data_IF_665206626102
#
_entry.id   IF_665206626102
#
_cell.length_a   1.000
_cell.length_b   1.000
_cell.length_c   1.000
_cell.angle_alpha   90.00
_cell.angle_beta   90.00
_cell.angle_gamma   90.00
#
_symmetry.space_group_name_H-M   'P 1'
#
loop_
_entity.id
_entity.type
_entity.pdbx_description
1 polymer ?
#
# COMPACT_ATOMS: atom_id res chain seq x y z
N UNK A 1 66.62 -33.60 -37.17
CA UNK A 1 65.68 -33.64 -37.66
C UNK A 1 64.54 -33.72 -36.48
N UNK A 2 63.53 -33.04 -36.58
CA UNK A 2 62.37 -32.00 -35.40
C UNK A 2 61.78 -31.98 -35.95
N UNK A 3 60.35 -32.48 -35.67
CA UNK A 3 58.76 -32.53 -36.44
C UNK A 3 58.24 -30.90 -36.06
N UNK A 4 57.76 -30.61 -37.34
CA UNK A 4 57.28 -29.06 -37.45
C UNK A 4 55.81 -29.54 -37.41
N UNK A 5 54.86 -29.09 -35.99
CA UNK A 5 53.60 -29.52 -35.66
C UNK A 5 52.35 -28.61 -36.79
N UNK A 6 51.90 -29.03 -37.39
CA UNK A 6 50.91 -28.21 -38.55
C UNK A 6 49.88 -28.50 -37.13
N UNK A 7 49.23 -26.73 -37.13
CA UNK A 7 48.09 -26.74 -36.36
C UNK A 7 47.20 -26.41 -37.19
N UNK A 8 46.11 -27.66 -37.61
CA UNK A 8 45.28 -27.40 -38.41
C UNK A 8 43.93 -26.40 -37.54
N UNK A 9 43.84 -24.85 -37.97
CA UNK A 9 42.84 -23.93 -37.58
C UNK A 9 41.51 -24.67 -38.11
N UNK A 10 40.77 -25.06 -36.85
CA UNK A 10 39.11 -25.17 -37.54
C UNK A 10 38.78 -24.02 -37.99
N UNK A 11 38.30 -23.20 -38.75
CA UNK A 11 37.95 -21.85 -38.95
C UNK A 11 36.56 -22.42 -38.74
N UNK A 12 35.88 -22.38 -37.49
CA UNK A 12 34.38 -21.86 -37.45
C UNK A 12 34.06 -20.89 -37.93
N UNK A 13 32.88 -21.30 -39.39
CA UNK A 13 32.38 -19.89 -39.79
C UNK A 13 31.30 -19.12 -39.16
N UNK A 14 32.17 -18.41 -38.75
CA UNK A 14 31.59 -17.12 -37.57
C UNK A 14 31.66 -15.80 -38.60
N UNK A 15 30.35 -16.46 -39.51
CA UNK A 15 30.33 -14.77 -40.74
C UNK A 15 28.91 -15.25 -41.42
N UNK A 16 27.75 -15.91 -41.39
CA UNK A 16 26.62 -15.08 -42.38
C UNK A 16 26.54 -13.88 -41.98
N UNK A 17 26.57 -12.62 -42.38
CA UNK A 17 26.04 -11.32 -42.30
C UNK A 17 24.73 -11.85 -43.40
N UNK A 18 23.72 -12.34 -43.07
CA UNK A 18 22.13 -12.79 -43.07
C UNK A 18 21.84 -11.45 -42.05
N UNK A 19 20.75 -10.64 -42.82
CA UNK A 19 19.59 -9.80 -42.33
C UNK A 19 18.91 -10.78 -41.28
N UNK A 20 19.34 -11.08 -40.14
CA UNK A 20 18.64 -11.77 -39.39
C UNK A 20 17.42 -11.48 -38.64
N UNK A 21 16.33 -11.92 -38.84
CA UNK A 21 15.48 -11.76 -38.40
C UNK A 21 14.87 -11.90 -36.76
N UNK A 22 15.86 -12.01 -36.33
CA UNK A 22 16.23 -11.75 -34.64
C UNK A 22 16.02 -10.93 -33.86
N UNK A 23 14.69 -10.37 -33.17
CA UNK A 23 15.22 -9.30 -32.26
C UNK A 23 15.48 -10.05 -30.94
N UNK A 24 16.63 -8.55 -30.35
CA UNK A 24 16.84 -8.66 -29.58
C UNK A 24 15.90 -7.78 -27.80
N UNK A 25 16.32 -8.45 -26.75
CA UNK A 25 16.10 -7.30 -25.39
C UNK A 25 17.15 -7.97 -24.68
N UNK A 26 18.18 -6.96 -24.86
CA UNK A 26 19.27 -7.30 -23.92
C UNK A 26 18.95 -6.99 -22.63
N UNK A 27 18.03 -6.27 -22.20
CA UNK A 27 17.77 -6.19 -20.45
C UNK A 27 16.80 -7.65 -19.82
N UNK A 28 16.17 -8.37 -21.11
CA UNK A 28 15.85 -10.07 -20.20
C UNK A 28 16.83 -11.00 -20.93
N UNK A 29 17.95 -10.20 -21.59
CA UNK A 29 18.72 -11.01 -22.13
C UNK A 29 18.02 -12.79 -22.96
N UNK A 30 16.99 -11.98 -23.85
CA UNK A 30 16.28 -12.66 -24.33
C UNK A 30 16.68 -12.44 -25.99
N UNK A 31 16.27 -13.37 -26.89
CA UNK A 31 16.25 -13.56 -28.10
C UNK A 31 15.24 -14.27 -28.89
N UNK A 32 14.31 -13.48 -29.80
CA UNK A 32 13.38 -13.70 -30.61
C UNK A 32 13.35 -13.94 -31.75
N UNK A 33 13.19 -15.13 -32.27
CA UNK A 33 13.40 -15.28 -33.59
C UNK A 33 12.01 -15.16 -34.37
N UNK A 34 11.83 -14.47 -35.64
CA UNK A 34 10.83 -13.75 -36.25
C UNK A 34 10.60 -14.61 -37.54
N UNK A 35 11.43 -15.72 -37.94
CA UNK A 35 11.08 -16.31 -39.29
C UNK A 35 10.27 -17.28 -39.36
N UNK A 36 9.56 -16.98 -40.29
CA UNK A 36 8.36 -18.53 -40.10
C UNK A 36 9.11 -19.61 -40.57
N UNK A 37 8.93 -20.82 -39.39
CA UNK A 37 9.14 -21.98 -39.79
C UNK A 37 8.16 -22.61 -39.68
N UNK A 38 8.71 -23.33 -41.26
CA UNK A 38 8.02 -24.50 -42.01
C UNK A 38 7.87 -25.92 -41.28
N UNK A 39 7.12 -26.28 -40.64
CA UNK A 39 6.99 -27.33 -39.89
C UNK A 39 5.77 -28.16 -40.64
N UNK A 40 6.06 -28.64 -41.53
CA UNK A 40 4.57 -30.46 -41.90
C UNK A 40 5.01 -31.21 -40.73
N UNK A 41 6.00 -31.66 -40.27
CA UNK A 41 6.00 -32.66 -39.23
C UNK A 41 6.50 -32.08 -37.42
N UNK A 42 6.08 -32.92 -36.94
CA UNK A 42 6.65 -32.95 -35.09
C UNK A 42 8.35 -32.47 -35.07
N UNK A 43 8.96 -31.12 -34.43
CA UNK A 43 10.23 -30.89 -34.55
C UNK A 43 10.76 -32.03 -34.16
N UNK A 44 11.81 -32.50 -34.67
CA UNK A 44 12.88 -33.66 -33.78
C UNK A 44 14.42 -32.66 -33.12
N UNK A 45 14.24 -33.49 -32.07
CA UNK A 45 15.42 -33.03 -30.90
C UNK A 45 16.84 -31.97 -31.36
N UNK A 46 17.06 -32.74 -32.52
CA UNK A 46 18.73 -31.99 -33.04
C UNK A 46 18.22 -31.10 -33.84
N UNK A 47 17.15 -31.01 -34.07
CA UNK A 47 16.80 -29.19 -34.87
C UNK A 47 16.09 -28.49 -34.29
N UNK A 48 15.55 -28.74 -32.76
CA UNK A 48 15.66 -27.66 -31.90
C UNK A 48 16.80 -27.03 -31.14
N UNK A 49 17.94 -28.18 -31.15
CA UNK A 49 18.91 -27.68 -30.45
C UNK A 49 19.88 -26.78 -31.66
N UNK A 50 19.64 -27.69 -32.97
CA UNK A 50 20.40 -26.56 -33.86
C UNK A 50 20.17 -24.80 -33.99
N UNK A 51 18.83 -25.10 -33.66
CA UNK A 51 17.87 -23.73 -33.61
C UNK A 51 18.28 -22.54 -32.27
N UNK A 52 18.04 -23.72 -31.25
CA UNK A 52 18.27 -22.64 -30.29
C UNK A 52 20.15 -22.08 -30.10
N UNK A 53 20.91 -23.19 -30.55
CA UNK A 53 22.46 -22.53 -30.49
C UNK A 53 22.89 -21.73 -31.78
N UNK A 54 22.18 -21.46 -32.73
CA UNK A 54 22.04 -20.29 -33.39
C UNK A 54 21.85 -19.17 -32.52
N UNK A 55 20.29 -19.11 -32.11
CA UNK A 55 19.56 -18.20 -31.30
C UNK A 55 20.61 -17.46 -29.98
N UNK A 56 21.28 -18.60 -29.26
CA UNK A 56 22.47 -18.20 -28.20
C UNK A 56 23.29 -17.90 -29.13
N UNK A 57 24.25 -17.98 -29.91
CA UNK A 57 25.28 -17.81 -30.45
C UNK A 57 24.78 -16.14 -30.96
N UNK A 58 23.79 -15.56 -31.63
CA UNK A 58 23.94 -14.44 -32.04
C UNK A 58 23.31 -13.72 -31.12
N UNK A 59 22.72 -14.36 -30.09
CA UNK A 59 22.68 -12.80 -28.71
C UNK A 59 23.81 -13.15 -28.07
N UNK A 60 24.73 -13.85 -28.11
CA UNK A 60 26.08 -13.43 -27.18
C UNK A 60 26.90 -12.56 -27.86
N UNK A 61 27.06 -13.05 -28.86
CA UNK A 61 27.64 -11.84 -30.56
C UNK A 61 27.22 -10.77 -30.08
N UNK A 62 26.28 -10.35 -30.25
CA UNK A 62 25.28 -9.23 -30.23
C UNK A 62 25.80 -8.34 -28.83
N UNK A 63 25.66 -8.85 -27.47
CA UNK A 63 26.24 -8.38 -26.54
C UNK A 63 27.15 -8.01 -26.04
N UNK A 64 28.46 -8.72 -26.68
CA UNK A 64 30.06 -8.67 -26.43
C UNK A 64 29.92 -7.35 -27.37
N UNK A 65 29.41 -7.36 -28.57
CA UNK A 65 29.77 -6.75 -29.93
C UNK A 65 29.00 -4.61 -29.38
N UNK A 66 28.10 -4.84 -28.71
CA UNK A 66 27.15 -3.63 -28.47
C UNK A 66 27.39 -2.93 -27.17
N UNK A 67 27.86 -3.83 -26.56
CA UNK A 67 27.59 -3.10 -24.89
C UNK A 67 28.80 -2.95 -24.23
N UNK A 68 28.37 -2.02 -23.51
CA UNK A 68 30.48 -1.59 -23.02
C UNK A 68 30.72 -2.52 -21.53
N UNK A 69 31.56 -3.34 -21.94
CA UNK A 69 32.63 -3.98 -20.98
C UNK A 69 33.44 -3.26 -19.79
N UNK A 70 33.07 -3.10 -18.82
CA UNK A 70 33.74 -2.41 -17.58
C UNK A 70 34.27 -4.02 -16.54
N UNK A 71 35.65 -3.76 -15.92
CA UNK A 71 36.07 -4.63 -15.24
C UNK A 71 35.78 -3.99 -13.88
N UNK A 72 35.56 -4.35 -12.78
CA UNK A 72 35.02 -4.51 -11.60
C UNK A 72 36.24 -4.56 -11.00
N UNK A 73 36.64 -3.92 -10.13
CA UNK A 73 38.24 -4.37 -9.18
C UNK A 73 37.84 -5.72 -8.34
N UNK A 74 36.77 -6.13 -7.66
CA UNK A 74 36.40 -7.09 -6.92
C UNK A 74 35.81 -8.32 -8.05
N UNK A 75 35.00 -7.96 -9.27
CA UNK A 75 34.48 -8.71 -9.48
C UNK A 75 34.41 -9.18 -10.70
N UNK A 76 35.50 -8.87 -11.35
CA UNK A 76 35.80 -8.86 -12.97
C UNK A 76 35.31 -8.07 -14.05
N UNK A 77 35.17 -8.47 -15.28
CA UNK A 77 34.53 -8.17 -16.09
C UNK A 77 33.04 -8.08 -16.70
N UNK A 78 32.49 -7.20 -16.81
CA UNK A 78 30.87 -7.03 -16.47
C UNK A 78 30.52 -6.20 -17.34
N UNK A 79 29.17 -6.65 -18.00
CA UNK A 79 28.59 -5.77 -18.85
C UNK A 79 27.88 -5.19 -18.21
N UNK A 80 27.21 -4.06 -19.02
CA UNK A 80 26.36 -3.15 -18.28
C UNK A 80 25.12 -2.90 -19.03
N UNK A 81 24.05 -3.50 -18.60
CA UNK A 81 22.84 -3.93 -19.55
C UNK A 81 21.95 -2.76 -19.16
N UNK A 82 21.46 -2.72 -20.68
CA UNK A 82 19.93 -1.51 -20.72
C UNK A 82 18.93 -2.16 -20.26
N UNK A 83 17.96 -1.48 -19.67
CA UNK A 83 16.55 -1.31 -19.25
C UNK A 83 15.84 -2.32 -20.46
N UNK A 84 15.08 -3.32 -19.81
CA UNK A 84 14.55 -4.26 -20.90
C UNK A 84 13.54 -3.35 -21.63
N UNK A 85 13.49 -4.08 -22.92
CA UNK A 85 12.38 -3.52 -23.87
C UNK A 85 11.09 -3.74 -23.48
N UNK A 86 11.02 -5.07 -23.11
CA UNK A 86 9.70 -5.98 -22.85
C UNK A 86 8.73 -5.26 -21.93
N UNK A 87 8.01 -5.27 -22.14
CA UNK A 87 6.90 -4.03 -21.14
C UNK A 87 6.32 -5.51 -19.73
N UNK A 88 6.98 -5.79 -18.81
CA UNK A 88 5.82 -6.92 -18.37
C UNK A 88 5.10 -6.54 -17.44
N UNK A 89 3.96 -7.28 -17.07
CA UNK A 89 2.89 -6.55 -15.87
C UNK A 89 3.77 -6.40 -14.63
N UNK A 90 3.42 -5.32 -13.67
CA UNK A 90 3.62 -5.86 -12.12
C UNK A 90 2.72 -6.53 -11.73
N UNK A 91 3.63 -6.89 -10.44
CA UNK A 91 2.74 -7.91 -9.44
C UNK A 91 2.10 -7.01 -8.47
N UNK A 92 2.46 -5.79 -8.14
CA UNK A 92 1.40 -5.27 -7.13
C UNK A 92 1.04 -3.65 -8.05
N UNK A 93 0.03 -3.51 -7.98
CA UNK A 93 -0.32 -1.70 -8.72
C UNK A 93 0.32 -0.74 -8.18
N UNK A 94 0.45 0.33 -8.55
CA UNK A 94 1.79 1.46 -8.35
C UNK A 94 0.85 2.29 -6.75
N UNK A 95 1.81 2.28 -5.98
CA UNK A 95 1.42 3.06 -5.04
C UNK A 95 0.51 3.86 -4.85
N UNK A 96 -0.31 4.20 -4.50
CA UNK A 96 -1.52 5.07 -4.74
C UNK A 96 -0.42 6.44 -4.00
N UNK A 97 -1.17 7.83 -4.24
CA UNK A 97 -0.38 8.47 -3.60
C UNK A 97 -0.94 8.81 -2.45
N UNK A 98 -0.35 9.21 -1.57
CA UNK A 98 -0.48 9.42 -0.38
C UNK A 98 -2.17 10.21 0.12
N UNK A 99 -3.13 10.17 0.29
CA UNK A 99 -4.24 11.84 0.41
C UNK A 99 -3.63 12.53 1.38
N UNK A 100 -4.21 13.65 1.06
CA UNK A 100 -3.64 14.68 2.48
C UNK A 100 -4.15 15.16 3.03
N UNK A 101 -3.55 15.06 4.21
CA UNK A 101 -4.16 15.33 5.53
C UNK A 101 -4.93 16.74 5.77
N UNK A 102 -5.92 16.37 6.64
CA UNK A 102 -7.02 18.07 7.11
C UNK A 102 -5.65 19.07 7.25
N UNK A 103 -4.85 19.00 7.88
CA UNK A 103 -3.81 19.71 8.18
C UNK A 103 -3.01 20.19 6.62
N UNK A 104 -2.94 18.99 5.79
CA UNK A 104 -1.78 19.58 4.67
C UNK A 104 -3.18 20.41 3.73
N UNK A 105 -4.40 19.89 3.82
CA UNK A 105 -5.57 20.16 2.36
C UNK A 105 -5.89 21.84 3.24
N UNK A 106 -5.52 22.34 4.68
CA UNK A 106 -5.96 23.22 5.13
C UNK A 106 -4.77 24.34 4.44
N UNK A 107 -3.74 23.84 4.87
CA UNK A 107 -2.02 24.66 4.31
C UNK A 107 -2.57 25.12 3.19
N UNK A 108 -2.17 23.88 2.42
CA UNK A 108 -2.53 24.85 0.78
C UNK A 108 -3.24 25.38 0.24
N UNK A 109 -4.75 25.26 0.98
CA UNK A 109 -5.85 26.12 0.65
C UNK A 109 -5.37 27.87 1.33
N UNK A 110 -4.75 27.85 2.33
CA UNK A 110 -4.19 28.41 3.10
C UNK A 110 -3.02 29.15 2.50
N UNK A 111 -2.17 28.73 1.81
CA UNK A 111 -0.82 29.23 1.04
C UNK A 111 -0.11 29.05 2.24
N UNK A 112 -0.14 28.44 3.49
CA UNK A 112 1.08 28.03 4.08
C UNK A 112 2.08 27.36 3.67
N UNK A 113 3.10 27.95 3.30
CA UNK A 113 4.90 26.98 2.73
C UNK A 113 5.18 25.89 3.81
N UNK A 114 4.87 24.65 2.92
CA UNK A 114 5.60 23.73 4.11
C UNK A 114 6.81 23.56 4.74
N UNK A 115 7.54 24.61 3.81
CA UNK A 115 9.03 24.61 3.96
C UNK A 115 9.40 25.63 5.42
N UNK A 116 8.48 25.35 6.78
CA UNK A 116 9.57 25.80 7.79
C UNK A 116 11.22 24.96 7.62
N UNK A 117 12.16 26.01 7.54
CA UNK A 117 13.07 25.08 7.34
C UNK A 117 13.78 24.21 8.85
N UNK A 118 14.39 23.07 8.32
CA UNK A 118 14.11 21.95 9.09
C UNK A 118 15.42 22.75 10.18
N UNK A 119 15.32 23.25 10.36
CA UNK A 119 15.97 24.03 12.04
C UNK A 119 16.84 23.11 12.55
N UNK A 120 18.01 22.60 13.29
CA UNK A 120 18.31 21.41 14.00
C UNK A 120 17.57 21.13 15.11
N UNK A 121 18.13 20.24 15.70
CA UNK A 121 17.83 19.45 17.10
C UNK A 121 17.84 20.63 17.91
N UNK A 122 18.92 21.30 17.99
CA UNK A 122 19.86 21.91 19.14
C UNK A 122 19.09 23.49 19.14
N UNK A 123 19.09 23.43 20.48
CA UNK A 123 18.22 25.40 20.72
C UNK A 123 19.34 25.31 22.02
N UNK A 124 20.07 26.87 21.53
CA UNK A 124 21.09 27.57 22.80
C UNK A 124 19.91 27.88 23.93
N UNK A 125 20.45 27.98 25.17
CA UNK A 125 19.89 27.82 26.39
C UNK A 125 20.52 29.41 26.95
N UNK A 126 20.25 30.16 27.16
CA UNK A 126 20.87 31.64 27.36
C UNK A 126 21.30 31.44 28.88
N UNK A 127 20.84 31.04 29.55
CA UNK A 127 21.22 30.41 31.51
C UNK A 127 21.62 29.78 31.45
N UNK A 128 22.40 28.26 30.54
CA UNK A 128 23.39 27.85 30.40
C UNK A 128 24.11 27.84 30.09
N UNK A 129 24.36 28.41 29.47
CA UNK A 129 24.96 28.75 27.81
C UNK A 129 25.60 27.36 26.90
N UNK A 130 24.60 26.68 27.13
CA UNK A 130 24.80 25.53 26.36
C UNK A 130 23.36 24.91 25.26
N UNK A 131 23.93 24.20 24.56
CA UNK A 131 23.20 23.91 23.31
C UNK A 131 22.35 22.81 23.84
N UNK A 132 21.15 22.67 24.40
CA UNK A 132 20.52 21.92 25.05
C UNK A 132 19.43 21.41 23.48
N UNK A 133 18.88 20.15 23.57
CA UNK A 133 18.10 19.52 22.42
C UNK A 133 16.94 19.95 23.01
N UNK A 134 15.82 20.47 21.48
CA UNK A 134 14.89 20.66 21.60
C UNK A 134 13.88 19.76 22.56
N UNK A 135 14.35 18.65 21.70
CA UNK A 135 12.77 17.49 22.43
C UNK A 135 13.86 16.34 22.59
N UNK A 136 13.60 15.52 23.60
CA UNK A 136 14.47 14.18 24.12
C UNK A 136 14.78 13.52 25.29
N UNK A 137 16.29 13.23 25.37
CA UNK A 137 16.80 13.74 26.72
C UNK A 137 17.40 15.03 27.09
N UNK A 138 16.94 15.23 28.09
CA UNK A 138 17.14 16.64 28.93
C UNK A 138 16.94 17.57 27.93
N UNK A 139 15.28 17.29 27.12
CA UNK A 139 14.70 18.45 26.11
C UNK A 139 14.07 19.95 26.76
N UNK A 140 14.82 20.95 26.48
CA UNK A 140 14.27 21.97 26.66
C UNK A 140 12.90 22.16 27.10
N UNK A 141 12.02 21.23 26.39
CA UNK A 141 10.38 21.17 26.69
C UNK A 141 10.12 20.64 28.14
N UNK A 142 10.92 20.26 28.91
CA UNK A 142 10.89 19.90 30.42
C UNK A 142 11.15 20.47 31.44
N UNK A 143 11.95 21.58 30.76
CA UNK A 143 12.59 22.91 31.59
C UNK A 143 11.40 23.19 32.91
N UNK A 144 10.14 23.75 32.40
CA UNK A 144 9.43 24.31 33.37
C UNK A 144 8.43 22.87 34.26
N UNK A 145 8.78 21.38 33.69
CA UNK A 145 8.29 20.57 34.77
C UNK A 145 9.39 20.04 35.55
N UNK A 146 11.05 20.26 35.54
CA UNK A 146 11.90 19.99 35.83
C UNK A 146 12.23 20.85 37.04
N UNK A 147 12.15 22.30 36.96
CA UNK A 147 12.62 23.29 37.41
C UNK A 147 11.75 23.07 39.07
N UNK A 148 13.05 23.25 40.28
CA UNK A 148 12.88 23.28 41.35
C UNK A 148 11.84 23.97 42.36
N UNK A 149 11.20 25.19 41.86
CA UNK A 149 10.60 25.78 42.50
C UNK A 149 9.33 26.59 41.13
N UNK A 150 8.09 26.53 41.73
CA UNK A 150 6.99 26.88 41.01
C UNK A 150 5.96 27.98 41.32
N UNK A 151 5.80 29.44 40.79
CA UNK A 151 4.84 30.27 41.38
C UNK A 151 3.45 29.50 40.93
N UNK A 152 2.70 29.14 42.29
CA UNK A 152 1.29 28.75 42.56
C UNK A 152 0.21 29.70 42.03
N UNK A 153 -0.67 30.01 41.19
CA UNK A 153 -1.08 31.06 40.62
C UNK A 153 -2.58 30.78 41.80
N UNK A 154 -2.90 32.13 42.01
CA UNK A 154 -3.64 32.69 43.13
C UNK A 154 -5.22 32.11 42.66
N UNK A 155 -5.80 31.30 43.73
CA UNK A 155 -6.68 30.64 44.22
C UNK A 155 -7.09 29.67 43.49
N UNK A 156 -5.87 28.45 43.64
CA UNK A 156 -5.56 27.20 43.23
C UNK A 156 -6.07 26.58 44.92
N UNK A 157 -6.36 25.06 44.99
CA UNK A 157 -6.18 24.73 45.91
C UNK A 157 -4.95 24.38 46.56
N UNK A 158 -4.79 23.78 47.93
CA UNK A 158 -3.60 23.50 48.64
C UNK A 158 -2.93 22.41 48.36
N UNK A 159 -3.17 21.79 47.78
CA UNK A 159 -2.80 20.50 47.12
C UNK A 159 -2.41 20.49 45.84
N UNK A 160 -2.79 21.39 44.83
CA UNK A 160 -2.00 21.48 43.42
C UNK A 160 -1.00 22.02 42.96
N UNK A 161 -0.08 20.69 42.20
CA UNK A 161 0.85 20.58 41.76
C UNK A 161 0.97 20.93 40.43
N UNK A 162 1.63 22.11 40.70
CA UNK A 162 2.11 22.40 38.88
C UNK A 162 3.29 21.79 37.71
N UNK A 163 3.42 21.09 38.77
CA UNK A 163 4.54 20.21 37.92
C UNK A 163 3.77 19.08 37.13
N UNK A 164 3.00 18.35 37.92
CA UNK A 164 1.90 17.79 37.72
C UNK A 164 0.67 17.66 36.30
N UNK A 165 0.42 19.06 36.74
CA UNK A 165 -0.74 19.99 35.91
C UNK A 165 0.45 20.15 34.63
N UNK A 166 1.20 20.56 34.33
CA UNK A 166 2.01 20.93 33.07
C UNK A 166 2.02 19.11 32.56
N UNK A 167 2.58 18.27 33.76
CA UNK A 167 2.54 17.19 32.58
C UNK A 167 1.52 16.14 32.32
N UNK A 168 0.51 16.91 33.07
CA UNK A 168 -0.83 16.64 32.16
C UNK A 168 -1.14 16.96 31.24
N UNK A 169 -1.20 18.23 30.85
CA UNK A 169 -1.62 18.95 30.14
C UNK A 169 -0.80 18.45 28.69
N UNK A 170 0.62 18.52 28.51
CA UNK A 170 1.61 18.02 28.00
C UNK A 170 1.09 16.46 27.42
N UNK A 171 0.74 15.52 28.28
CA UNK A 171 -0.24 14.48 28.06
C UNK A 171 -1.18 14.64 27.02
N UNK A 172 -2.45 15.39 27.65
CA UNK A 172 -3.64 15.65 26.68
C UNK A 172 -3.32 16.18 25.45
N UNK A 173 -2.23 17.08 25.11
CA UNK A 173 -2.01 17.64 24.08
C UNK A 173 -1.04 16.38 22.84
N UNK A 174 -0.56 14.70 23.22
CA UNK A 174 -0.59 14.18 22.44
C UNK A 174 -1.41 13.78 22.60
N UNK A 175 -2.35 12.85 23.20
CA UNK A 175 -3.45 11.95 23.47
C UNK A 175 -4.41 12.95 22.01
N UNK A 176 -4.55 13.92 22.17
CA UNK A 176 -4.91 14.98 20.95
C UNK A 176 -4.79 14.45 19.44
N UNK A 177 -3.22 14.89 19.54
CA UNK A 177 -2.82 14.40 18.20
C UNK A 177 -2.45 13.25 18.02
N UNK A 178 -2.99 11.95 18.67
CA UNK A 178 -2.55 10.57 18.44
C UNK A 178 -4.13 10.33 17.75
N UNK A 179 -5.25 11.35 18.45
CA UNK A 179 -6.45 10.85 17.75
C UNK A 179 -6.53 11.58 16.62
N UNK A 180 -6.21 12.36 16.52
CA UNK A 180 -6.12 13.61 14.71
C UNK A 180 -5.51 12.91 14.15
N UNK A 181 -4.44 12.12 14.18
CA UNK A 181 -3.64 11.00 13.23
C UNK A 181 -4.55 9.69 12.92
N UNK A 182 -5.03 9.39 14.02
CA UNK A 182 -6.14 8.23 13.85
C UNK A 182 -6.91 8.48 13.09
N UNK A 183 -7.98 9.20 13.12
CA UNK A 183 -8.87 10.11 12.30
C UNK A 183 -8.61 10.61 10.98
N UNK A 184 -7.28 10.95 10.82
CA UNK A 184 -6.88 11.23 9.57
C UNK A 184 -6.73 9.46 8.68
N UNK A 185 -5.87 8.85 9.30
CA UNK A 185 -6.08 7.17 8.90
C UNK A 185 -6.83 6.70 8.59
N UNK A 186 -8.08 6.68 9.37
CA UNK A 186 -9.11 6.07 9.21
C UNK A 186 -9.84 7.00 8.07
N UNK A 187 -10.10 8.44 7.72
CA UNK A 187 -10.20 8.78 6.35
C UNK A 187 -9.27 8.20 5.18
N UNK A 188 -8.29 8.28 5.32
CA UNK A 188 -7.29 7.85 4.22
C UNK A 188 -7.65 6.06 3.99
N UNK A 189 -7.61 5.01 4.80
CA UNK A 189 -8.11 3.95 4.71
C UNK A 189 -10.08 3.71 3.64
N UNK A 190 -10.96 4.64 4.19
CA UNK A 190 -12.02 5.13 3.30
C UNK A 190 -11.92 5.45 2.33
N UNK A 191 -10.82 6.26 1.97
CA UNK A 191 -10.69 6.73 1.13
C UNK A 191 -10.19 5.68 -0.31
N UNK A 192 -9.05 4.87 0.37
CA UNK A 192 -8.44 3.80 -0.36
C UNK A 192 -9.53 2.55 -0.49
N UNK A 193 -10.49 2.43 0.07
CA UNK A 193 -11.75 1.32 0.03
C UNK A 193 -12.37 1.58 -1.18
N UNK A 194 -13.20 2.96 -1.01
CA UNK A 194 -13.88 3.44 -1.47
C UNK A 194 -13.40 3.38 -3.28
N UNK A 195 -12.78 3.94 -3.41
CA UNK A 195 -11.56 3.85 -4.69
C UNK A 195 -11.12 2.46 -5.21
N UNK A 196 -11.46 1.43 -4.39
CA UNK A 196 -11.16 0.10 -4.76
C UNK A 196 -12.79 -0.26 -5.12
N UNK A 197 -13.85 -0.14 -5.16
CA UNK A 197 -15.39 -0.32 -5.39
C UNK A 197 -16.09 0.39 -6.08
N UNK A 198 -15.32 1.30 -7.17
CA UNK A 198 -15.43 1.85 -8.57
C UNK A 198 -15.77 1.12 -9.38
N UNK A 199 -16.18 -0.20 -9.41
CA UNK A 199 -17.21 -0.66 -10.20
C UNK A 199 -18.70 -1.17 -9.99
N UNK A 200 -19.13 -1.02 -8.92
CA UNK A 200 -20.55 -1.24 -8.59
C UNK A 200 -21.26 -0.50 -8.02
N UNK A 201 -21.29 0.67 -7.79
CA UNK A 201 -22.29 1.60 -6.57
C UNK A 201 -21.57 2.91 -6.19
N UNK A 202 -21.27 3.48 -7.04
CA UNK A 202 -21.42 5.02 -7.06
C UNK A 202 -22.88 5.36 -7.02
N UNK A 203 -23.66 5.49 -5.91
CA UNK A 203 -24.62 6.36 -5.82
C UNK A 203 -24.44 6.57 -4.45
N UNK A 204 -24.38 8.18 -4.78
CA UNK A 204 -23.90 9.37 -3.83
C UNK A 204 -24.95 8.99 -2.52
N UNK A 205 -24.95 8.03 -1.59
CA UNK A 205 -25.46 8.34 -0.32
C UNK A 205 -26.42 9.22 0.31
N UNK A 206 -27.33 9.81 0.20
CA UNK A 206 -27.94 11.05 1.29
C UNK A 206 -27.54 10.49 2.68
N UNK A 207 -27.39 12.18 3.42
CA UNK A 207 -26.68 11.83 4.35
C UNK A 207 -27.70 11.02 5.54
N UNK A 208 -29.29 10.69 4.94
CA UNK A 208 -30.00 9.78 5.77
C UNK A 208 -29.56 8.57 5.61
N UNK A 209 -29.30 8.29 4.55
CA UNK A 209 -28.86 6.73 4.17
C UNK A 209 -27.29 6.58 5.01
N UNK A 210 -26.65 7.28 5.30
CA UNK A 210 -25.30 6.98 5.73
C UNK A 210 -25.27 6.70 7.48
N UNK A 211 -26.34 7.61 7.90
CA UNK A 211 -27.23 7.43 8.96
C UNK A 211 -27.54 6.23 9.75
N UNK A 212 -28.53 5.65 8.66
CA UNK A 212 -29.48 4.47 8.87
C UNK A 212 -28.18 3.27 8.88
N UNK A 213 -27.36 3.11 8.11
CA UNK A 213 -25.83 2.50 7.71
C UNK A 213 -25.54 2.31 9.14
N UNK A 214 -25.13 3.53 9.87
CA UNK A 214 -23.90 3.66 10.57
C UNK A 214 -24.86 3.38 12.45
N UNK A 215 -25.96 3.57 12.19
CA UNK A 215 -27.17 2.59 13.18
C UNK A 215 -27.16 1.55 13.05
N UNK A 216 -27.42 0.86 12.01
CA UNK A 216 -27.32 -0.54 11.61
C UNK A 216 -25.80 -0.93 12.46
N UNK A 217 -25.03 -0.74 11.88
CA UNK A 217 -23.60 -1.11 12.39
C UNK A 217 -23.52 -1.08 13.43
N UNK A 218 -23.68 0.26 14.55
CA UNK A 218 -23.47 0.57 15.61
C UNK A 218 -24.45 -0.67 16.53
N UNK A 219 -25.62 -1.09 16.04
CA UNK A 219 -26.25 -1.94 16.76
C UNK A 219 -25.91 -3.28 16.21
N UNK A 220 -25.03 -3.68 15.57
CA UNK A 220 -24.53 -5.15 14.89
C UNK A 220 -23.64 -5.45 16.08
N UNK A 221 -22.87 -3.99 16.14
CA UNK A 221 -21.13 -4.16 17.33
C UNK A 221 -21.36 -4.06 18.32
N UNK A 222 -22.66 -3.82 18.85
CA UNK A 222 -22.84 -3.69 20.43
C UNK A 222 -24.12 -5.06 20.59
N UNK A 223 -24.25 -5.86 19.75
CA UNK A 223 -24.49 -7.36 19.24
C UNK A 223 -23.19 -7.94 19.96
N UNK A 224 -22.29 -8.30 18.82
CA UNK A 224 -21.47 -9.26 18.48
C UNK A 224 -19.90 -8.41 19.90
N UNK A 225 -20.34 -6.96 20.88
CA UNK A 225 -19.50 -7.31 21.96
C UNK A 225 -19.77 -8.32 22.96
N UNK A 226 -21.36 -7.77 23.36
CA UNK A 226 -21.75 -8.37 24.67
C UNK A 226 -21.73 -9.77 24.52
N UNK A 227 -21.95 -9.98 23.27
CA UNK A 227 -21.83 -12.07 23.12
C UNK A 227 -20.13 -12.85 23.16
N UNK A 228 -19.33 -11.30 22.39
CA UNK A 228 -18.24 -11.41 23.33
C UNK A 228 -17.53 -11.66 24.35
N UNK A 229 -18.24 -11.37 25.72
CA UNK A 229 -18.13 -10.62 27.17
C UNK A 229 -17.87 -12.97 27.61
N UNK A 230 -17.40 -12.87 28.91
CA UNK A 230 -17.31 -13.83 29.34
C UNK A 230 -18.49 -14.63 30.03
N UNK A 231 -19.49 -13.46 30.53
CA UNK A 231 -20.55 -13.89 30.67
C UNK A 231 -21.63 -13.02 29.87
N UNK A 232 -21.32 -13.34 28.54
CA UNK A 232 -22.32 -13.37 27.30
C UNK A 232 -23.30 -11.92 27.44
N UNK A 233 -22.62 -10.91 28.32
CA UNK A 233 -23.56 -9.75 28.72
C UNK A 233 -24.41 -9.56 29.43
N UNK A 234 -24.80 -10.95 30.28
CA UNK A 234 -25.87 -11.03 31.36
C UNK A 234 -25.58 -10.01 32.55
N UNK A 235 -24.59 -9.44 32.76
CA UNK A 235 -23.84 -8.67 34.13
C UNK A 235 -23.78 -7.26 33.45
N UNK A 236 -23.50 -7.27 32.00
CA UNK A 236 -23.56 -5.72 31.67
C UNK A 236 -24.33 -5.00 31.73
N UNK A 237 -24.81 -3.81 31.93
CA UNK A 237 -25.76 -2.56 32.33
C UNK A 237 -26.20 -2.23 30.82
N UNK A 238 -27.20 -2.45 30.79
CA UNK A 238 -28.04 -1.93 29.70
C UNK A 238 -28.40 -0.92 30.02
N UNK A 239 -28.03 0.07 28.51
CA UNK A 239 -28.47 1.67 28.34
C UNK A 239 -30.23 2.02 27.79
N UNK A 240 -30.61 2.61 28.49
CA UNK A 240 -31.87 3.12 27.57
C UNK A 240 -31.50 2.91 26.16
N UNK A 241 -33.06 1.98 25.33
CA UNK A 241 -32.55 2.15 24.17
C UNK A 241 -32.06 1.17 23.59
N UNK A 242 -31.28 0.43 24.18
CA UNK A 242 -30.77 -0.79 23.92
C UNK A 242 -31.91 -2.28 23.86
N UNK A 243 -31.65 -2.59 22.54
CA UNK A 243 -33.01 -3.73 22.15
C UNK A 243 -31.75 -4.96 23.06
N UNK A 244 -32.67 -5.67 24.08
CA UNK A 244 -31.40 -6.73 24.39
C UNK A 244 -31.68 -8.36 24.11
N UNK A 245 -32.76 -8.15 22.92
CA UNK A 245 -32.93 -8.98 22.32
C UNK A 245 -32.37 -9.91 21.04
N UNK A 246 -31.65 -10.62 21.05
CA UNK A 246 -31.43 -10.98 19.76
C UNK A 246 -32.40 -11.98 19.49
N UNK A 247 -33.54 -12.11 19.08
CA UNK A 247 -34.18 -12.40 18.09
C UNK A 247 -33.73 -13.71 17.29
N UNK A 248 -33.07 -14.87 17.25
CA UNK A 248 -32.27 -15.57 16.09
C UNK A 248 -33.60 -15.15 14.78
N UNK A 249 -32.88 -15.57 13.59
CA UNK A 249 -34.11 -15.29 12.96
C UNK A 249 -34.14 -16.59 13.02
N UNK A 250 -35.69 -17.15 13.23
CA UNK A 250 -36.06 -18.50 13.01
C UNK A 250 -36.51 -18.63 11.66
N UNK A 251 -35.69 -19.57 10.97
CA UNK A 251 -35.75 -19.60 8.94
C UNK A 251 -37.50 -20.14 9.36
N UNK A 252 -38.40 -19.11 9.40
CA UNK A 252 -39.89 -19.56 8.71
C UNK A 252 -39.76 -19.97 7.06
N UNK A 253 -40.04 -21.35 6.76
CA UNK A 253 -40.13 -21.01 5.43
C UNK A 253 -41.57 -20.99 4.82
N UNK A 254 -41.58 -19.98 4.02
CA UNK A 254 -42.93 -19.72 3.44
C UNK A 254 -43.59 -20.51 2.76
N UNK A 255 -45.18 -20.71 3.27
CA UNK A 255 -45.83 -21.61 2.71
C UNK A 255 -45.58 -21.69 0.95
N UNK A 256 -45.90 -23.07 0.46
CA UNK A 256 -45.65 -23.33 -1.23
C UNK A 256 -47.07 -22.49 -1.98
N UNK A 257 -48.00 -22.24 -1.38
CA UNK A 257 -49.57 -21.51 -1.36
C UNK A 257 -49.21 -20.30 -1.38
N UNK A 258 -49.01 -19.75 -2.40
CA UNK A 258 -49.03 -17.63 -2.25
C UNK A 258 -50.01 -17.64 -3.23
N UNK A 259 -51.00 -16.15 -2.62
CA UNK A 259 -51.21 -15.52 -3.36
C UNK A 259 -51.08 -15.01 -4.40
N UNK A 260 -51.80 -15.20 -5.99
CA UNK A 260 -50.93 -14.89 -7.24
C UNK A 260 -50.36 -13.56 -7.48
N UNK A 261 -50.78 -12.47 -6.44
CA UNK A 261 -50.57 -11.27 -6.47
C UNK A 261 -49.11 -10.60 -5.85
N UNK A 262 -49.14 -11.09 -4.67
CA UNK A 262 -47.93 -11.17 -4.06
C UNK A 262 -47.08 -11.68 -4.93
N UNK A 263 -47.12 -12.99 -5.48
CA UNK A 263 -45.69 -13.96 -6.72
C UNK A 263 -45.56 -13.18 -7.27
N UNK A 264 -46.15 -12.45 -8.22
CA UNK A 264 -46.22 -11.21 -8.96
C UNK A 264 -45.35 -10.28 -8.90
N UNK A 265 -45.51 -9.71 -7.36
CA UNK A 265 -44.71 -8.89 -6.70
C UNK A 265 -43.47 -8.91 -6.62
N UNK A 266 -43.36 -10.15 -5.93
CA UNK A 266 -42.20 -10.80 -5.76
C UNK A 266 -41.33 -10.62 -6.55
N UNK A 267 -41.55 -11.86 -7.87
CA UNK A 267 -40.57 -11.65 -9.40
C UNK A 267 -40.53 -10.50 -9.85
N UNK A 268 -41.45 -9.25 -9.43
CA UNK A 268 -41.22 -8.18 -10.22
C UNK A 268 -40.10 -6.92 -9.49
N UNK A 269 -40.04 -7.56 -8.10
CA UNK A 269 -38.58 -7.26 -7.72
C UNK A 269 -37.48 -8.16 -7.38
N UNK A 270 -37.30 -8.90 -7.72
CA UNK A 270 -36.30 -9.69 -8.81
C UNK A 270 -35.75 -9.49 -9.64
N UNK A 271 -36.82 -8.86 -10.96
CA UNK A 271 -36.10 -8.71 -12.10
C UNK A 271 -35.99 -7.57 -12.00
N UNK A 272 -36.56 -6.44 -11.26
CA UNK A 272 -36.23 -4.72 -10.81
C UNK A 272 -34.40 -4.98 -10.08
N UNK A 273 -34.13 -5.73 -9.31
CA UNK A 273 -32.79 -6.00 -8.73
C UNK A 273 -31.82 -6.60 -9.85
N UNK A 274 -32.06 -7.13 -10.87
CA UNK A 274 -31.37 -7.97 -11.89
C UNK A 274 -31.45 -6.64 -12.96
N UNK A 275 -31.95 -5.87 -13.38
CA UNK A 275 -32.04 -4.94 -14.36
C UNK A 275 -31.21 -3.45 -13.39
N UNK A 276 -30.93 -3.23 -12.27
CA UNK A 276 -30.28 -2.24 -11.94
C UNK A 276 -28.38 -3.06 -11.68
N UNK A 277 -28.09 -4.12 -12.02
CA UNK A 277 -26.60 -4.34 -12.40
C UNK A 277 -26.18 -4.57 -13.44
N UNK A 278 -26.00 -3.57 -14.29
CA UNK A 278 -26.10 -2.86 -15.20
C UNK A 278 -25.13 -1.52 -15.55
#
# INVERSE_FOLDING_TARGET
MAPTATSSASAAATGSNASSNFQYDHGLLSVTNVSSTSTASKPTSSWLQAQTQKGVSALLSNLIATLPLKVHPDHGPILTLPLPTTILPRAKPLPKPKPLTKWQEFAKKKGIADTKKKEGKLVYDEATQEWVPKWGYKGNNKKEEEQWIHEVPFGKDDDYDPSKAMKAERKKRRLHNDAQRLRNLARASAASSSNSKTSSSALKSDPLTTRTLRKGDLDATTLRMRGSTASMGKFDRVLPGEDIKTRGVKRSFDPNERDAGEEKKRSMAILGGLDGSG
#
